data_IF_044011491489
#
_entry.id   IF_044011491489
#
_cell.length_a   1.000
_cell.length_b   1.000
_cell.length_c   1.000
_cell.angle_alpha   90.00
_cell.angle_beta   90.00
_cell.angle_gamma   90.00
#
_symmetry.space_group_name_H-M   'P 1'
#
loop_
_entity.id
_entity.type
_entity.pdbx_description
1 polymer ?
#
# COMPACT_ATOMS: atom_id res chain seq x y z
N UNK A 1 -24.63 2.49 19.19
CA UNK A 1 -23.08 2.93 20.10
C UNK A 1 -22.39 3.80 18.68
N UNK A 2 -21.88 5.17 19.00
CA UNK A 2 -21.46 5.75 17.50
C UNK A 2 -19.82 5.01 18.10
N UNK A 3 -18.94 4.48 16.78
CA UNK A 3 -17.57 4.89 16.69
C UNK A 3 -17.97 5.46 15.28
N UNK A 4 -17.99 7.20 15.48
CA UNK A 4 -16.61 8.08 14.95
C UNK A 4 -16.06 8.13 15.32
N UNK A 5 -14.33 7.88 14.65
CA UNK A 5 -12.92 8.67 14.91
C UNK A 5 -12.05 7.42 15.10
N UNK A 6 -11.03 7.54 13.83
CA UNK A 6 -9.79 7.91 13.42
C UNK A 6 -9.54 7.89 12.13
N UNK A 7 -8.94 9.09 11.69
CA UNK A 7 -8.03 9.49 10.56
C UNK A 7 -8.26 9.79 8.82
N UNK A 8 -9.39 10.82 8.87
CA UNK A 8 -9.14 11.98 8.31
C UNK A 8 -7.85 11.84 7.59
N UNK A 9 -7.18 11.24 6.88
CA UNK A 9 -6.20 11.95 5.78
C UNK A 9 -6.35 13.05 5.11
N UNK A 10 -6.11 14.09 5.37
CA UNK A 10 -6.32 15.43 4.34
C UNK A 10 -6.07 14.60 3.08
N UNK A 11 -7.18 14.30 2.26
CA UNK A 11 -6.38 14.00 0.51
C UNK A 11 -6.12 16.00 0.85
N UNK A 12 -5.07 15.80 0.42
CA UNK A 12 -4.43 17.36 0.31
C UNK A 12 -4.95 17.32 -1.29
N UNK A 13 -5.23 17.90 -1.55
CA UNK A 13 -5.71 17.91 -3.28
C UNK A 13 -4.51 18.65 -3.64
N UNK A 14 -3.80 18.21 -4.45
CA UNK A 14 -2.28 18.68 -5.32
C UNK A 14 -2.66 20.13 -5.73
N UNK A 15 -4.16 20.31 -6.13
CA UNK A 15 -4.66 21.71 -6.42
C UNK A 15 -4.73 22.93 -5.18
N UNK A 16 -4.50 22.27 -3.83
CA UNK A 16 -4.47 23.53 -3.17
C UNK A 16 -2.96 24.03 -2.44
N UNK A 17 -1.69 23.27 -2.99
CA UNK A 17 -0.47 23.97 -3.07
C UNK A 17 0.12 24.56 -4.14
N UNK A 18 -0.82 24.86 -5.31
CA UNK A 18 -0.01 25.48 -6.68
C UNK A 18 -0.73 26.36 -6.93
N UNK A 19 -1.19 27.11 -6.67
CA UNK A 19 -1.85 28.39 -7.50
C UNK A 19 -2.59 29.17 -6.41
N UNK A 20 -1.70 30.50 -5.64
CA UNK A 20 -2.25 31.63 -5.28
C UNK A 20 -3.23 32.16 -6.27
N UNK A 21 -4.63 31.83 -6.39
CA UNK A 21 -5.40 32.65 -7.19
C UNK A 21 -5.39 34.08 -7.96
N UNK A 22 -4.28 34.26 -8.79
CA UNK A 22 -4.44 35.24 -9.97
C UNK A 22 -5.03 34.62 -10.80
N UNK A 23 -6.43 35.14 -11.03
CA UNK A 23 -6.82 35.53 -12.04
C UNK A 23 -6.29 35.76 -13.41
N UNK A 24 -5.84 34.48 -14.21
CA UNK A 24 -5.05 35.36 -15.74
C UNK A 24 -5.67 35.94 -16.51
N UNK A 25 -6.42 36.96 -16.42
CA UNK A 25 -6.99 38.42 -17.46
C UNK A 25 -5.62 38.96 -17.66
N UNK A 26 -4.35 38.42 -18.76
CA UNK A 26 -3.43 39.26 -19.39
C UNK A 26 -2.44 38.73 -19.26
N UNK A 27 -1.91 37.32 -19.27
CA UNK A 27 -1.26 36.66 -19.10
C UNK A 27 -0.27 36.27 -20.45
N UNK A 28 0.92 37.10 -20.87
CA UNK A 28 1.15 36.22 -22.29
C UNK A 28 1.69 35.03 -22.12
N UNK A 29 2.00 34.24 -23.57
CA UNK A 29 2.53 33.14 -23.63
C UNK A 29 3.54 32.64 -22.99
N UNK A 30 4.79 33.38 -22.83
CA UNK A 30 5.93 33.38 -22.12
C UNK A 30 5.80 33.18 -20.89
N UNK A 31 4.59 33.50 -19.62
CA UNK A 31 4.54 33.26 -18.69
C UNK A 31 3.76 32.29 -18.45
N UNK A 32 2.98 31.34 -19.31
CA UNK A 32 2.67 29.92 -19.13
C UNK A 32 3.13 28.61 -19.23
N UNK A 33 4.30 29.30 -20.11
CA UNK A 33 5.48 28.40 -20.79
C UNK A 33 6.55 28.42 -19.34
N UNK A 34 6.70 29.07 -18.31
CA UNK A 34 7.41 29.78 -17.13
C UNK A 34 6.44 28.75 -16.21
N UNK A 35 5.17 28.84 -16.05
CA UNK A 35 4.97 28.15 -15.43
C UNK A 35 4.36 26.91 -15.22
N UNK A 36 4.11 26.01 -16.85
CA UNK A 36 4.44 25.00 -17.19
C UNK A 36 5.63 24.48 -16.89
N UNK A 37 7.08 25.29 -17.30
CA UNK A 37 8.34 24.47 -16.56
C UNK A 37 9.22 24.19 -15.46
N UNK A 38 8.00 25.32 -14.38
CA UNK A 38 8.24 25.01 -13.13
C UNK A 38 7.11 23.75 -12.47
N UNK A 39 5.74 23.88 -13.43
CA UNK A 39 5.18 22.77 -12.90
C UNK A 39 5.85 21.12 -13.38
N UNK A 40 6.62 20.95 -14.80
CA UNK A 40 7.31 20.10 -14.63
C UNK A 40 8.32 19.79 -14.20
N UNK A 41 9.44 20.77 -13.44
CA UNK A 41 10.09 20.22 -12.64
C UNK A 41 10.09 20.08 -11.26
N UNK A 42 8.40 20.99 -10.59
CA UNK A 42 8.42 20.20 -9.47
C UNK A 42 7.70 18.77 -9.86
N UNK A 43 6.86 18.44 -10.41
CA UNK A 43 6.45 17.49 -10.68
C UNK A 43 7.55 16.00 -10.68
N UNK A 44 8.88 16.23 -11.50
CA UNK A 44 9.87 15.44 -11.28
C UNK A 44 10.59 15.00 -10.09
N UNK A 45 10.63 16.41 -9.46
CA UNK A 45 11.50 16.35 -8.06
C UNK A 45 10.40 15.69 -6.77
N UNK A 46 9.38 16.19 -6.99
CA UNK A 46 8.08 14.94 -6.54
C UNK A 46 8.12 13.39 -6.82
N UNK A 47 8.30 12.87 -8.07
CA UNK A 47 8.25 12.23 -8.54
C UNK A 47 9.73 11.63 -7.91
N UNK A 48 10.75 11.90 -7.66
CA UNK A 48 11.95 10.94 -7.59
C UNK A 48 12.02 11.20 -5.64
N UNK A 49 10.85 12.18 -4.89
CA UNK A 49 11.17 11.65 -3.67
C UNK A 49 10.31 10.55 -3.17
N UNK A 50 9.07 10.35 -4.17
CA UNK A 50 8.18 9.63 -3.62
C UNK A 50 8.55 7.87 -3.88
N UNK A 51 9.11 8.33 -4.93
CA UNK A 51 9.91 6.78 -5.56
C UNK A 51 10.84 6.47 -4.74
N UNK A 52 11.71 7.28 -3.91
CA UNK A 52 12.60 6.36 -2.52
C UNK A 52 11.92 6.34 -1.63
N UNK A 53 10.85 7.10 -1.16
CA UNK A 53 9.96 6.60 -0.21
C UNK A 53 9.43 5.50 -0.36
N UNK A 54 8.95 5.03 -1.66
CA UNK A 54 8.69 3.39 -1.98
C UNK A 54 9.57 2.63 -1.55
N UNK A 55 10.55 2.69 -2.53
CA UNK A 55 12.08 1.98 -2.40
C UNK A 55 12.01 1.45 -0.85
N UNK A 56 12.16 2.35 -0.12
CA UNK A 56 12.40 2.46 1.43
C UNK A 56 11.79 1.16 2.60
N UNK A 57 10.06 1.87 2.26
CA UNK A 57 9.33 0.93 2.36
C UNK A 57 9.58 -0.57 1.92
N UNK A 58 9.60 -1.01 0.46
CA UNK A 58 9.97 -2.12 0.41
C UNK A 58 10.66 -2.56 0.42
N UNK A 59 12.14 -2.40 1.05
CA UNK A 59 13.18 -2.44 1.84
C UNK A 59 12.89 -3.43 3.23
N UNK A 60 12.31 -2.32 3.79
CA UNK A 60 11.83 -2.65 5.39
C UNK A 60 10.84 -3.61 5.18
N UNK A 61 9.76 -3.93 4.60
CA UNK A 61 8.96 -5.12 4.47
C UNK A 61 9.86 -6.08 4.13
N UNK A 62 10.99 -6.26 3.04
CA UNK A 62 11.92 -7.57 2.65
C UNK A 62 12.38 -7.56 3.60
N UNK A 63 13.10 -6.68 4.82
CA UNK A 63 13.79 -7.48 5.50
C UNK A 63 13.32 -8.20 6.74
N UNK A 64 11.86 -7.40 7.14
CA UNK A 64 10.65 -8.29 8.26
C UNK A 64 10.34 -9.47 7.85
N UNK A 65 10.03 -9.75 6.33
CA UNK A 65 9.61 -10.59 5.33
C UNK A 65 10.71 -12.24 6.02
N UNK A 66 12.06 -11.36 5.86
CA UNK A 66 13.20 -12.89 5.06
C UNK A 66 13.49 -12.70 6.98
N UNK A 67 13.28 -12.41 7.91
CA UNK A 67 13.60 -12.70 9.09
C UNK A 67 12.01 -13.28 9.64
N UNK A 68 11.27 -13.10 9.26
CA UNK A 68 10.19 -13.84 9.45
C UNK A 68 9.77 -15.30 9.45
N UNK A 69 10.05 -15.30 7.90
CA UNK A 69 10.34 -16.70 7.22
C UNK A 69 11.28 -17.54 7.93
N UNK A 70 12.38 -16.83 8.05
CA UNK A 70 13.65 -17.65 8.69
C UNK A 70 13.33 -18.43 10.14
N UNK A 71 12.83 -17.62 11.17
CA UNK A 71 12.59 -17.58 11.92
C UNK A 71 11.03 -18.60 12.43
N UNK A 72 10.46 -18.55 11.58
CA UNK A 72 9.19 -19.41 11.55
C UNK A 72 9.06 -20.28 11.20
N UNK A 73 9.86 -20.59 10.07
CA UNK A 73 9.87 -22.12 8.89
C UNK A 73 9.11 -23.24 9.80
N UNK A 74 10.03 -23.52 11.11
CA UNK A 74 9.98 -24.77 11.91
C UNK A 74 8.94 -24.37 12.66
N UNK A 75 7.99 -23.68 13.26
CA UNK A 75 6.96 -23.35 14.23
C UNK A 75 5.71 -23.91 13.51
N UNK A 76 4.88 -24.41 14.16
CA UNK A 76 3.17 -25.15 14.38
C UNK A 76 2.41 -24.32 14.52
N UNK A 77 2.65 -23.56 15.62
CA UNK A 77 1.68 -22.80 16.11
C UNK A 77 0.85 -21.52 15.17
N UNK A 78 -0.12 -21.64 14.56
CA UNK A 78 -0.29 -20.39 13.46
C UNK A 78 -0.63 -19.19 14.64
N UNK A 79 -0.71 -18.93 15.82
CA UNK A 79 -0.45 -18.16 16.72
C UNK A 79 0.86 -17.43 16.94
N UNK A 80 1.54 -18.41 16.95
CA UNK A 80 2.82 -18.08 17.37
C UNK A 80 3.61 -17.44 16.26
N UNK A 81 3.00 -18.19 15.05
CA UNK A 81 3.89 -17.52 13.77
C UNK A 81 3.28 -15.98 13.64
N UNK A 82 2.19 -16.01 14.00
CA UNK A 82 1.15 -14.26 13.63
C UNK A 82 1.96 -13.44 14.53
N UNK A 83 1.83 -13.77 16.28
CA UNK A 83 2.79 -13.02 16.96
C UNK A 83 3.82 -12.67 16.86
N UNK A 84 4.84 -13.14 15.63
CA UNK A 84 6.26 -13.03 15.65
C UNK A 84 6.43 -11.33 15.44
N UNK A 85 7.16 -10.62 16.74
CA UNK A 85 7.86 -9.68 16.08
C UNK A 85 7.75 -8.99 14.70
N UNK A 86 8.57 -9.42 13.87
CA UNK A 86 8.75 -9.14 12.79
C UNK A 86 7.64 -9.10 12.17
N UNK A 87 6.52 -10.07 11.70
CA UNK A 87 4.96 -10.02 11.42
C UNK A 87 4.13 -8.64 12.08
N UNK A 88 4.41 -9.08 13.35
CA UNK A 88 3.72 -7.24 13.84
C UNK A 88 4.18 -6.21 13.23
N UNK A 89 5.35 -5.93 13.07
CA UNK A 89 5.93 -5.05 12.59
C UNK A 89 5.20 -4.52 11.30
N UNK A 90 5.63 -5.83 10.32
CA UNK A 90 4.91 -5.43 9.19
C UNK A 90 2.99 -5.22 9.17
N UNK A 91 2.44 -5.53 9.82
CA UNK A 91 1.26 -5.08 10.31
C UNK A 91 1.11 -3.72 10.73
N UNK A 92 2.07 -3.26 11.60
CA UNK A 92 2.49 -2.05 11.53
C UNK A 92 3.06 -0.80 10.52
N UNK A 93 3.23 -1.61 9.73
CA UNK A 93 3.49 -0.51 8.25
C UNK A 93 1.95 -0.46 7.53
N UNK A 94 0.81 -0.92 8.12
CA UNK A 94 -0.05 -0.19 7.89
C UNK A 94 -0.57 -0.53 6.17
N UNK A 95 -1.41 0.33 5.69
CA UNK A 95 -1.65 0.31 4.35
C UNK A 95 -0.66 0.11 2.89
N UNK A 96 0.25 0.69 3.62
CA UNK A 96 1.20 0.59 2.68
C UNK A 96 2.06 -0.61 2.57
N UNK A 97 1.86 -1.82 3.48
CA UNK A 97 2.38 -3.12 3.26
C UNK A 97 1.51 -4.03 2.86
N UNK A 98 0.12 -3.64 2.28
CA UNK A 98 -0.90 -4.59 1.56
C UNK A 98 -0.39 -4.93 -0.03
N UNK A 99 0.07 -3.69 -0.92
CA UNK A 99 0.56 -4.31 -2.37
C UNK A 99 1.78 -5.40 -1.79
N UNK A 100 2.96 -5.27 -1.23
CA UNK A 100 3.99 -5.95 -1.20
C UNK A 100 3.41 -7.10 -0.10
N UNK A 101 2.85 -7.24 0.66
CA UNK A 101 1.94 -8.76 1.00
C UNK A 101 1.21 -9.23 -0.28
N UNK A 102 0.19 -8.57 -0.91
CA UNK A 102 -0.63 -9.41 -2.00
C UNK A 102 0.56 -10.11 -2.98
N UNK A 103 1.76 -8.87 -3.29
CA UNK A 103 2.50 -10.08 -4.31
C UNK A 103 3.53 -10.78 -3.65
N UNK A 104 3.49 -11.01 -2.47
CA UNK A 104 4.37 -12.16 -1.82
C UNK A 104 3.24 -13.24 -1.37
N UNK A 105 1.43 -13.29 -1.33
CA UNK A 105 -0.06 -14.04 -1.47
C UNK A 105 0.44 -14.60 -2.62
N UNK A 106 0.66 -13.59 -3.96
CA UNK A 106 0.73 -14.57 -4.97
C UNK A 106 1.93 -15.35 -5.18
N UNK A 107 3.01 -15.15 -4.79
CA UNK A 107 4.40 -15.94 -5.28
C UNK A 107 4.45 -16.86 -3.88
N UNK A 108 3.79 -16.87 -3.08
CA UNK A 108 3.90 -17.95 -1.50
C UNK A 108 2.40 -17.92 -0.86
N UNK A 109 1.52 -18.48 -1.35
CA UNK A 109 0.33 -18.72 -0.32
C UNK A 109 -0.01 -19.13 1.43
N UNK A 110 1.06 -17.99 2.02
CA UNK A 110 1.52 -18.27 3.25
C UNK A 110 0.56 -17.46 4.25
N UNK A 111 0.66 -17.64 5.90
CA UNK A 111 -0.17 -17.39 6.48
C UNK A 111 -0.24 -15.59 6.22
N UNK A 112 -0.18 -15.01 5.21
CA UNK A 112 -0.47 -13.20 4.95
C UNK A 112 -2.14 -13.10 5.28
N UNK A 113 -3.21 -13.91 5.53
CA UNK A 113 -4.32 -13.74 5.46
C UNK A 113 -4.48 -13.06 6.56
N UNK A 114 -4.05 -13.07 7.52
CA UNK A 114 -4.56 -12.71 8.90
C UNK A 114 -3.66 -11.09 8.98
N UNK A 115 -2.64 -10.67 8.43
CA UNK A 115 -1.99 -9.91 8.19
C UNK A 115 -3.05 -8.54 7.14
N UNK A 116 -3.52 -9.67 6.13
CA UNK A 116 -4.13 -8.49 5.40
C UNK A 116 -5.53 -8.25 6.12
N UNK A 117 -6.30 -9.12 6.71
CA UNK A 117 -7.25 -8.91 7.48
C UNK A 117 -7.02 -7.72 8.79
N UNK A 118 -5.85 -7.78 9.23
CA UNK A 118 -5.83 -6.56 10.37
C UNK A 118 -5.58 -6.20 9.71
N UNK A 119 -5.05 -5.39 8.60
CA UNK A 119 -4.85 -3.78 8.22
C UNK A 119 -5.93 -3.30 7.17
N UNK A 120 -6.14 -4.39 6.32
CA UNK A 120 -7.17 -3.53 5.61
C UNK A 120 -9.00 -3.75 6.17
N UNK A 121 -9.39 -4.24 7.66
CA UNK A 121 -10.26 -4.49 8.24
C UNK A 121 -11.23 -5.60 7.28
N UNK A 122 -11.13 -5.96 5.90
CA UNK A 122 -12.17 -6.62 5.59
C UNK A 122 -11.97 -7.93 5.41
N UNK A 123 -12.68 -8.88 4.98
CA UNK A 123 -12.62 -10.31 4.75
C UNK A 123 -13.63 -10.44 3.54
N UNK A 124 -12.73 -10.28 1.99
CA UNK A 124 -13.02 -11.09 1.41
C UNK A 124 -13.36 -12.41 0.81
N UNK A 125 -13.09 -13.46 2.19
CA UNK A 125 -13.29 -14.66 1.96
C UNK A 125 -14.25 -15.25 2.71
N UNK A 126 -15.45 -15.76 1.73
CA UNK A 126 -16.36 -16.48 3.03
C UNK A 126 -16.38 -17.86 3.29
N UNK A 127 -16.79 -17.63 4.75
CA UNK A 127 -16.75 -18.97 5.27
C UNK A 127 -16.82 -20.04 4.89
N UNK A 128 -16.93 -20.35 3.73
CA UNK A 128 -17.23 -21.74 3.25
C UNK A 128 -16.33 -21.93 1.94
N UNK A 129 -15.52 -21.01 2.24
CA UNK A 129 -13.73 -21.21 1.48
C UNK A 129 -12.88 -21.30 2.32
N UNK A 130 -12.71 -20.60 3.65
CA UNK A 130 -12.02 -21.17 4.98
C UNK A 130 -11.69 -22.64 4.92
N UNK A 131 -10.01 -22.40 4.78
CA UNK A 131 -9.22 -24.12 4.71
C UNK A 131 -9.04 -24.79 3.02
N UNK A 132 -9.32 -23.49 1.82
CA UNK A 132 -8.86 -23.91 0.39
C UNK A 132 -7.58 -22.53 -0.02
N UNK A 133 -6.61 -23.17 0.67
CA UNK A 133 -5.71 -21.58 0.46
C UNK A 133 -5.83 -21.04 -1.05
N UNK A 134 -6.22 -22.07 -1.63
CA UNK A 134 -6.02 -21.25 -3.34
C UNK A 134 -7.22 -20.61 -3.61
N UNK A 135 -8.43 -20.71 -2.71
CA UNK A 135 -9.86 -19.73 -3.06
C UNK A 135 -9.41 -18.48 -2.62
N UNK A 136 -9.07 -18.97 -0.93
CA UNK A 136 -8.95 -17.80 -0.32
C UNK A 136 -8.06 -16.83 -0.87
N UNK A 137 -6.51 -17.12 -1.80
CA UNK A 137 -5.69 -16.15 -2.08
C UNK A 137 -6.44 -15.41 -3.61
N UNK A 138 -6.89 -16.78 -4.00
CA UNK A 138 -7.82 -15.66 -5.02
C UNK A 138 -8.71 -14.81 -4.97
N UNK A 139 -9.46 -14.67 -3.89
CA UNK A 139 -10.33 -13.99 -3.06
C UNK A 139 -9.94 -12.79 -3.40
N UNK A 140 -8.37 -12.79 -2.24
CA UNK A 140 -7.80 -11.80 -1.80
C UNK A 140 -6.92 -10.84 -2.94
N UNK A 141 -6.51 -11.78 -4.26
CA UNK A 141 -5.72 -11.41 -5.13
C UNK A 141 -6.96 -10.38 -6.13
N UNK A 142 -7.97 -10.91 -6.35
CA UNK A 142 -9.52 -9.97 -6.49
C UNK A 142 -9.72 -8.71 -5.59
N UNK A 143 -10.28 -8.80 -4.48
CA UNK A 143 -10.24 -7.86 -3.80
C UNK A 143 -8.73 -6.43 -4.20
N UNK A 144 -7.82 -7.25 -3.98
CA UNK A 144 -6.46 -6.20 -4.02
C UNK A 144 -6.54 -5.42 -5.62
N UNK A 145 -7.28 -5.96 -6.65
CA UNK A 145 -7.45 -5.58 -7.86
C UNK A 145 -8.34 -4.75 -7.62
N UNK A 146 -9.58 -4.43 -7.09
CA UNK A 146 -10.84 -3.89 -7.10
C UNK A 146 -10.46 -2.78 -6.24
N UNK A 147 -9.15 -2.95 -5.54
CA UNK A 147 -8.99 -1.60 -4.44
C UNK A 147 -7.56 -0.69 -5.00
N UNK A 148 -6.76 -0.99 -6.28
CA UNK A 148 -6.03 -0.58 -6.80
C UNK A 148 -4.52 -0.98 -6.18
N UNK A 149 -4.24 -2.06 -5.42
CA UNK A 149 -3.06 -1.88 -5.13
C UNK A 149 -2.45 -3.33 -5.55
N UNK A 150 -3.16 -4.15 -6.94
CA UNK A 150 -2.11 -4.89 -7.54
C UNK A 150 -2.17 -3.43 -8.74
N UNK A 151 -1.14 -3.13 -9.19
CA UNK A 151 -0.48 -2.95 -10.50
C UNK A 151 -0.51 -3.74 -11.58
N UNK A 152 -1.97 -3.74 -12.39
CA UNK A 152 -1.44 -4.31 -14.05
C UNK A 152 -0.04 -4.22 -14.71
N UNK A 153 0.54 -5.47 -14.22
CA UNK A 153 1.93 -5.33 -15.40
C UNK A 153 0.97 -5.48 -16.68
N UNK A 154 1.42 -4.53 -17.28
CA UNK A 154 1.66 -4.65 -18.83
C UNK A 154 2.70 -5.07 -19.22
N UNK A 155 2.48 -6.99 -19.63
CA UNK A 155 3.41 -7.68 -20.33
C UNK A 155 3.88 -7.34 -21.82
#
# INVERSE_FOLDING_TARGET
>A
MNYACAQFLPKMPVDAMLLGTATNEGVGEESDKIQDDLKNLLLDYIAVAYSRQSEIKELRFAILMDVWKSDTCIISSDTDIAMHPAYQEIIGMGSDAIPMILEELEREPDNWFWALKAISSEDPTPHSLKGNIQKMTEAWLNWGRENNYIKLRHV
#
